data_IF_768748898887
#
_entry.id   IF_768748898887
#
_cell.length_a   1.000
_cell.length_b   1.000
_cell.length_c   1.000
_cell.angle_alpha   90.00
_cell.angle_beta   90.00
_cell.angle_gamma   90.00
#
_symmetry.space_group_name_H-M   'P 1'
#
loop_
_entity.id
_entity.type
_entity.pdbx_description
1 polymer ?
#
# COMPACT_ATOMS: atom_id res chain seq x y z
N UNK A 1 -12.33 -12.15 7.07
CA UNK A 1 -11.95 -10.70 7.51
C UNK A 1 -10.25 -10.82 7.47
N UNK A 2 -9.66 -9.93 6.92
CA UNK A 2 -7.83 -9.91 6.75
C UNK A 2 -7.65 -9.12 7.56
N UNK A 3 -7.13 -9.48 9.20
CA UNK A 3 -6.08 -8.33 9.71
C UNK A 3 -5.39 -7.69 9.01
N UNK A 4 -4.58 -6.94 9.53
CA UNK A 4 -3.90 -5.81 9.58
C UNK A 4 -2.15 -6.54 9.03
N UNK A 5 -1.80 -7.36 10.19
CA UNK A 5 -0.65 -8.46 9.91
C UNK A 5 -0.38 -9.46 8.47
N UNK A 6 -1.84 -9.52 7.80
CA UNK A 6 -1.84 -10.38 6.61
C UNK A 6 -2.10 -9.34 5.90
N UNK A 7 -2.74 -8.30 5.72
CA UNK A 7 -2.63 -7.54 4.60
C UNK A 7 -0.86 -6.90 4.53
N UNK A 8 -0.69 -6.46 5.58
CA UNK A 8 1.25 -6.08 5.30
C UNK A 8 1.72 -7.26 4.52
N UNK A 9 1.48 -8.21 5.34
CA UNK A 9 2.34 -9.42 4.42
C UNK A 9 2.21 -9.64 3.08
N UNK A 10 0.75 -9.87 2.96
CA UNK A 10 0.34 -9.57 1.42
C UNK A 10 1.08 -8.91 0.62
N UNK A 11 1.02 -7.54 1.33
CA UNK A 11 1.61 -6.05 0.14
C UNK A 11 2.57 -6.58 0.38
N UNK A 12 3.69 -6.66 1.06
CA UNK A 12 5.25 -6.75 1.05
C UNK A 12 5.25 -8.13 0.17
N UNK A 13 5.12 -9.01 0.28
CA UNK A 13 5.16 -10.03 -0.46
C UNK A 13 4.82 -9.73 -1.81
N UNK A 14 3.74 -9.61 -2.34
CA UNK A 14 3.47 -9.07 -3.81
C UNK A 14 4.49 -7.59 -4.44
N UNK A 15 5.27 -6.51 -3.65
CA UNK A 15 5.58 -5.66 -3.71
C UNK A 15 7.23 -6.27 -4.17
N UNK A 16 7.66 -7.09 -3.34
CA UNK A 16 8.72 -7.50 -3.40
C UNK A 16 8.95 -8.54 -4.40
N UNK A 17 8.18 -9.27 -4.71
CA UNK A 17 8.47 -10.05 -6.72
C UNK A 17 8.94 -9.31 -7.46
N UNK A 18 8.93 -8.17 -7.34
CA UNK A 18 9.34 -7.48 -8.48
C UNK A 18 10.91 -6.63 -8.26
N UNK A 19 11.51 -7.51 -9.18
CA UNK A 19 13.21 -7.22 -8.63
C UNK A 19 13.34 -5.94 -8.82
N UNK A 20 12.93 -5.09 -9.36
CA UNK A 20 12.98 -3.28 -9.28
C UNK A 20 12.27 -2.64 -7.96
N UNK A 21 11.91 -3.66 -7.34
CA UNK A 21 11.37 -2.64 -5.75
C UNK A 21 12.86 -3.93 -4.70
N UNK A 22 13.54 -2.82 -3.83
CA UNK A 22 14.47 -3.21 -2.97
C UNK A 22 13.96 -3.38 -1.62
N UNK A 23 13.01 -2.49 -1.18
CA UNK A 23 12.36 -2.28 0.15
C UNK A 23 10.83 -2.34 0.24
N UNK A 24 9.88 -2.36 1.09
CA UNK A 24 9.05 -1.79 1.24
C UNK A 24 8.97 -1.75 2.85
N UNK A 25 8.56 -0.52 3.21
CA UNK A 25 7.94 -0.04 4.55
C UNK A 25 6.66 0.25 4.96
N UNK A 26 5.85 0.07 5.75
CA UNK A 26 4.34 -0.26 5.16
C UNK A 26 4.07 0.32 7.26
N UNK A 27 2.94 1.40 7.19
CA UNK A 27 2.51 1.79 8.38
C UNK A 27 0.80 2.07 8.65
N UNK A 28 0.66 1.69 9.52
CA UNK A 28 -0.78 1.50 9.82
C UNK A 28 -1.49 2.81 10.20
N UNK A 29 -2.08 3.53 9.50
CA UNK A 29 -2.86 4.84 9.72
C UNK A 29 -4.20 4.93 9.64
N UNK A 30 -4.21 3.60 10.59
CA UNK A 30 -5.95 3.47 10.23
C UNK A 30 -6.41 3.99 11.57
N UNK A 31 -5.70 4.13 12.83
CA UNK A 31 -5.85 5.46 13.81
C UNK A 31 -6.35 6.60 13.78
N UNK A 32 -5.93 7.43 13.00
CA UNK A 32 -6.14 8.44 12.27
C UNK A 32 -7.69 8.32 11.84
N UNK A 33 -8.50 7.56 11.73
CA UNK A 33 -10.15 7.59 11.09
C UNK A 33 -10.86 6.88 11.73
N UNK A 34 -10.81 6.69 13.10
CA UNK A 34 -11.30 5.66 13.95
C UNK A 34 -12.85 6.31 13.60
N UNK A 35 -12.41 7.73 13.99
CA UNK A 35 -13.76 8.61 14.47
C UNK A 35 -14.72 9.28 13.30
N UNK A 36 -13.98 8.62 12.02
CA UNK A 36 -15.48 9.43 11.13
C UNK A 36 -16.02 8.23 11.11
N UNK A 37 -17.94 8.93 10.42
CA UNK A 37 -18.35 8.07 10.42
C UNK A 37 -18.67 7.57 9.24
N UNK A 38 -17.82 7.15 8.15
CA UNK A 38 -17.63 6.55 6.99
C UNK A 38 -16.54 5.32 7.37
N UNK A 39 -16.00 5.39 8.02
CA UNK A 39 -14.84 4.35 8.96
C UNK A 39 -15.43 2.77 8.60
N UNK A 40 -15.03 2.49 7.62
CA UNK A 40 -15.46 0.81 7.45
C UNK A 40 -13.84 0.09 8.67
N UNK A 41 -14.27 -0.84 9.29
CA UNK A 41 -13.68 -1.94 10.07
C UNK A 41 -12.93 -3.07 9.36
N UNK A 42 -13.36 -3.02 8.09
CA UNK A 42 -12.69 -4.09 7.54
C UNK A 42 -11.83 -3.83 6.85
N UNK A 43 -11.48 -2.70 6.23
CA UNK A 43 -10.77 -1.57 5.54
C UNK A 43 -9.70 -0.87 6.46
N UNK A 44 -8.42 -0.42 5.65
CA UNK A 44 -7.20 -0.03 6.41
C UNK A 44 -6.83 1.34 5.96
N UNK A 45 -6.04 2.04 6.41
CA UNK A 45 -6.04 3.28 6.12
C UNK A 45 -4.43 3.13 6.09
N UNK A 46 -3.42 2.93 4.69
CA UNK A 46 -1.98 2.43 4.81
C UNK A 46 -1.15 3.47 3.86
N UNK A 47 0.10 3.73 4.79
CA UNK A 47 0.98 4.32 4.66
C UNK A 47 2.48 3.28 3.55
N UNK A 48 2.62 3.51 2.51
CA UNK A 48 3.56 2.29 1.87
C UNK A 48 4.43 3.41 1.38
N UNK A 49 6.13 3.15 1.98
CA UNK A 49 7.26 3.54 1.65
C UNK A 49 8.01 2.58 1.13
N UNK A 50 8.16 2.66 -0.51
CA UNK A 50 8.84 2.22 -1.20
C UNK A 50 9.93 2.41 -1.91
N UNK A 51 11.34 1.61 -1.56
CA UNK A 51 12.79 1.94 -2.32
C UNK A 51 13.10 0.99 -3.35
N UNK A 52 12.88 1.96 -4.66
CA UNK A 52 12.85 1.24 -6.12
C UNK A 52 13.54 2.65 -6.87
N UNK A 53 14.78 2.42 -7.32
CA UNK A 53 15.85 3.33 -8.39
C UNK A 53 14.91 3.29 -9.30
N UNK A 54 13.99 2.28 -9.87
CA UNK A 54 13.47 2.30 -11.36
C UNK A 54 12.01 3.20 -10.75
N UNK A 55 11.29 2.86 -9.87
CA UNK A 55 10.15 4.04 -9.67
C UNK A 55 10.56 5.03 -9.69
N UNK A 56 11.37 5.49 -8.41
CA UNK A 56 11.96 6.60 -8.30
C UNK A 56 11.93 7.66 -9.49
N UNK A 57 12.41 6.67 -10.56
CA UNK A 57 12.88 7.62 -12.00
C UNK A 57 11.54 7.89 -12.72
N UNK A 58 10.39 7.58 -12.46
CA UNK A 58 9.22 7.31 -13.09
C UNK A 58 8.79 8.80 -12.59
N UNK A 59 7.66 9.59 -13.72
CA UNK A 59 6.69 10.41 -13.16
C UNK A 59 5.97 9.49 -11.64
N UNK A 60 5.47 10.39 -10.81
CA UNK A 60 4.85 9.83 -9.69
C UNK A 60 3.38 9.09 -10.15
N UNK A 61 2.35 9.68 -11.12
CA UNK A 61 1.98 9.01 -11.58
C UNK A 61 2.21 7.38 -12.03
N UNK A 62 2.80 7.38 -13.37
CA UNK A 62 3.15 6.45 -13.89
C UNK A 62 3.84 5.20 -12.58
N UNK A 63 4.17 5.64 -11.62
CA UNK A 63 4.95 4.92 -10.33
C UNK A 63 3.73 4.26 -10.13
N UNK A 64 2.84 5.54 -9.20
CA UNK A 64 1.62 4.80 -8.77
C UNK A 64 0.49 3.76 -9.31
N UNK A 65 0.25 4.28 -10.65
CA UNK A 65 -0.50 3.31 -11.38
C UNK A 65 0.19 1.84 -11.78
N UNK A 66 1.57 1.63 -11.56
CA UNK A 66 2.29 0.10 -11.30
C UNK A 66 1.96 -0.58 -10.32
N UNK A 67 2.18 0.62 -9.31
CA UNK A 67 1.44 0.04 -7.84
C UNK A 67 0.05 -0.46 -7.58
N UNK A 68 -0.33 0.09 -7.83
CA UNK A 68 -2.27 0.26 -8.07
C UNK A 68 -2.05 -1.09 -8.75
N UNK A 69 -2.08 -1.63 -9.98
CA UNK A 69 -2.14 -3.23 -10.31
C UNK A 69 -1.69 -3.61 -9.75
N UNK A 70 -0.05 -3.79 -9.40
CA UNK A 70 0.05 -4.75 -8.21
C UNK A 70 -0.47 -5.59 -7.07
N UNK A 71 -1.30 -4.18 -6.52
CA UNK A 71 -2.21 -4.64 -5.19
C UNK A 71 -3.09 -4.36 -5.65
N UNK A 72 -3.72 -4.59 -6.62
CA UNK A 72 -5.60 -4.31 -7.33
C UNK A 72 -6.19 -5.02 -6.61
N UNK A 73 -6.31 -6.34 -5.70
CA UNK A 73 -6.68 -6.97 -4.91
C UNK A 73 -7.18 -6.15 -3.95
N UNK A 74 -5.93 -6.01 -2.96
CA UNK A 74 -5.96 -5.31 -1.61
C UNK A 74 -6.41 -3.86 -1.58
N UNK A 75 -5.87 -3.15 -2.38
CA UNK A 75 -6.77 -2.10 -2.93
C UNK A 75 -8.50 -2.07 -2.64
N UNK A 76 -8.40 -2.63 -3.46
CA UNK A 76 -10.23 -3.03 -3.53
C UNK A 76 -10.80 -3.99 -2.59
N UNK A 77 -10.46 -4.58 -1.58
CA UNK A 77 -11.20 -5.26 -0.82
C UNK A 77 -10.75 -4.80 1.02
N UNK A 78 -9.64 -4.52 1.11
CA UNK A 78 -8.90 -4.30 2.24
C UNK A 78 -8.34 -2.74 2.26
N UNK A 79 -8.55 -2.41 1.37
CA UNK A 79 -7.74 -1.16 2.14
C UNK A 79 -8.59 0.34 1.30
N UNK A 80 -8.97 0.95 2.22
CA UNK A 80 -9.89 2.54 2.34
C UNK A 80 -9.22 3.68 1.79
N UNK A 81 -7.59 3.36 2.13
CA UNK A 81 -6.71 4.82 1.67
C UNK A 81 -5.79 4.44 1.57
N UNK A 82 -4.68 4.87 0.34
CA UNK A 82 -3.50 4.26 0.85
C UNK A 82 -2.76 5.96 0.31
N UNK A 83 -1.50 5.60 0.83
CA UNK A 83 -0.43 6.93 0.77
C UNK A 83 0.43 5.84 0.10
N UNK A 84 1.51 6.41 -0.96
CA UNK A 84 2.36 6.18 -1.80
C UNK A 84 3.76 6.89 -1.48
N UNK A 85 4.96 6.54 -0.77
CA UNK A 85 5.90 7.55 -0.98
C UNK A 85 7.31 6.20 -1.73
N UNK A 86 7.90 7.28 -2.68
CA UNK A 86 8.65 6.25 -3.57
C UNK A 86 10.30 6.95 -2.98
N UNK A 87 10.97 6.12 -3.17
CA UNK A 87 12.70 6.66 -2.54
C UNK A 87 13.43 5.71 -3.29
#
# INVERSE_FOLDING_TARGET
NMDIDNLFKNIKTKLLKNSFIQNVILEDKTYLHLKHSSHDKNKFHVKIIIYSKELSAMSKLEATKKVNKILEDEIKHNIHSIQILFQ
#
